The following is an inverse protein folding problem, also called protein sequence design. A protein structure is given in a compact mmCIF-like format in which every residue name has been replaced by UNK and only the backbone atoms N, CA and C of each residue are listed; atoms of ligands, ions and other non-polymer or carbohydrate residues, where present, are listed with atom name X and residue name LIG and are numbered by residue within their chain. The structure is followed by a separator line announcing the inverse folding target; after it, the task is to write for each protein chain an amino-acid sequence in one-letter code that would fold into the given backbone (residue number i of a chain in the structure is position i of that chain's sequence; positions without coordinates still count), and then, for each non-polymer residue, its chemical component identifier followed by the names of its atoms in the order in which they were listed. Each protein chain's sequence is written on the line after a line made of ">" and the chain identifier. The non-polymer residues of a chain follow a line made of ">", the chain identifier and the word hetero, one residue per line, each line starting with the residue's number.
data_IF_624073346270
#
_entry.id   IF_624073346270
#
_cell.length_a   1.000
_cell.length_b   1.000
_cell.length_c   1.000
_cell.angle_alpha   90.00
_cell.angle_beta   90.00
_cell.angle_gamma   90.00
#
_symmetry.space_group_name_H-M   'P 1'
#
loop_
_entity.id
_entity.type
_entity.pdbx_description
1 polymer ?
#
# COMPACT_ATOMS: atom_id res chain seq x y z
N UNK A 1 28.69 -16.99 15.09
CA UNK A 1 27.13 -17.28 15.65
C UNK A 1 25.99 -17.32 14.31
N UNK A 2 26.50 -16.10 13.41
CA UNK A 2 25.56 -16.49 12.01
C UNK A 2 25.08 -17.67 10.89
N UNK A 3 26.42 -18.03 10.76
CA UNK A 3 26.71 -19.33 9.83
C UNK A 3 25.48 -20.22 10.27
N UNK A 4 25.54 -20.93 11.30
CA UNK A 4 24.61 -22.31 11.73
C UNK A 4 22.56 -21.66 11.83
N UNK A 5 22.59 -20.53 11.61
CA UNK A 5 21.68 -19.84 11.68
C UNK A 5 21.00 -19.99 10.08
N UNK A 6 21.82 -19.36 9.52
CA UNK A 6 21.61 -19.01 7.95
C UNK A 6 21.80 -20.78 7.23
N UNK A 7 22.10 -21.68 7.71
CA UNK A 7 22.20 -22.88 7.27
C UNK A 7 20.70 -23.71 7.80
N UNK A 8 19.94 -23.48 8.43
CA UNK A 8 18.24 -23.45 9.00
C UNK A 8 17.88 -23.83 7.51
N UNK A 9 17.16 -25.35 7.69
CA UNK A 9 16.45 -25.73 6.61
C UNK A 9 15.20 -25.28 6.61
N UNK A 10 14.51 -24.81 7.61
CA UNK A 10 13.01 -24.06 7.72
C UNK A 10 13.59 -22.74 7.80
N UNK A 11 13.99 -22.16 7.89
CA UNK A 11 14.64 -20.59 7.53
C UNK A 11 14.23 -20.48 6.08
N UNK A 12 15.62 -20.98 5.19
CA UNK A 12 15.88 -20.77 3.90
C UNK A 12 14.02 -21.23 3.43
N UNK A 13 13.58 -22.08 3.94
CA UNK A 13 12.04 -22.75 3.30
C UNK A 13 10.93 -21.60 3.42
N UNK A 14 11.07 -20.99 4.75
CA UNK A 14 10.27 -19.58 5.17
C UNK A 14 10.79 -18.65 4.28
N UNK A 15 11.94 -18.40 4.31
CA UNK A 15 12.62 -16.91 2.82
C UNK A 15 12.29 -17.22 1.63
N UNK A 16 12.42 -18.39 1.14
CA UNK A 16 12.04 -18.07 -0.36
C UNK A 16 10.48 -18.46 -0.35
N UNK A 17 9.75 -18.54 0.84
CA UNK A 17 8.08 -18.19 0.23
C UNK A 17 7.72 -17.00 0.51
N UNK A 18 8.42 -16.46 1.28
CA UNK A 18 8.40 -14.39 1.44
C UNK A 18 8.76 -13.68 0.32
N UNK A 19 10.06 -14.89 -0.36
CA UNK A 19 10.53 -14.28 -1.79
C UNK A 19 9.44 -14.02 -2.67
N UNK A 20 8.83 -15.09 -3.02
CA UNK A 20 7.46 -15.27 -3.38
C UNK A 20 6.23 -14.64 -3.69
N UNK A 21 6.15 -14.43 -2.19
CA UNK A 21 4.75 -13.61 -1.63
C UNK A 21 5.31 -12.00 -1.80
N UNK A 22 6.80 -11.36 -1.76
CA UNK A 22 7.21 -10.04 -2.22
C UNK A 22 6.80 -9.65 -3.20
N UNK A 23 7.20 -10.70 -4.68
CA UNK A 23 7.28 -10.56 -6.22
C UNK A 23 5.51 -10.24 -6.13
N UNK A 24 4.66 -11.24 -6.19
CA UNK A 24 3.27 -10.30 -6.20
C UNK A 24 2.91 -9.42 -5.28
N UNK A 25 3.31 -8.99 -4.28
CA UNK A 25 3.02 -7.62 -3.70
C UNK A 25 3.58 -6.56 -4.45
N UNK A 26 5.15 -6.88 -4.97
CA UNK A 26 5.85 -6.01 -5.75
C UNK A 26 4.99 -5.30 -6.84
N UNK A 27 4.20 -6.41 -7.72
CA UNK A 27 3.57 -6.44 -8.66
C UNK A 27 2.44 -5.53 -8.69
N UNK A 28 1.60 -5.78 -7.79
CA UNK A 28 0.67 -4.91 -6.83
C UNK A 28 0.82 -3.23 -6.60
N UNK A 29 1.95 -3.39 -5.91
CA UNK A 29 2.32 -1.93 -6.10
C UNK A 29 2.44 -1.24 -7.66
N UNK A 30 3.12 -1.79 -8.25
CA UNK A 30 3.74 -1.45 -9.84
C UNK A 30 2.48 -1.17 -10.58
N UNK A 31 1.20 -2.15 -9.98
CA UNK A 31 -0.24 -1.77 -10.36
C UNK A 31 -0.88 -0.60 -10.31
N UNK A 32 -0.18 -0.47 -9.00
CA UNK A 32 -1.07 0.83 -7.91
C UNK A 32 -0.59 2.00 -8.31
N UNK A 33 0.66 1.84 -8.96
CA UNK A 33 1.71 3.34 -8.77
C UNK A 33 2.03 3.81 -7.40
N UNK A 34 1.97 3.05 -6.20
CA UNK A 34 2.01 3.57 -5.39
C UNK A 34 3.13 2.93 -4.20
N UNK A 35 4.42 3.08 -3.92
CA UNK A 35 5.63 2.49 -3.33
C UNK A 35 6.48 1.71 -4.24
N UNK A 36 6.57 2.29 -5.08
CA UNK A 36 7.42 1.77 -6.12
C UNK A 36 8.47 0.82 -5.65
N UNK A 37 8.90 -0.38 -6.46
CA UNK A 37 10.14 -1.40 -5.83
C UNK A 37 11.15 -0.37 -5.72
N UNK A 38 11.62 0.18 -6.90
CA UNK A 38 12.73 0.83 -6.69
C UNK A 38 13.01 1.98 -6.05
N UNK A 39 11.55 2.52 -5.75
CA UNK A 39 11.06 3.44 -4.43
C UNK A 39 11.40 3.44 -3.29
N UNK A 40 12.30 4.25 -2.31
CA UNK A 40 13.10 4.62 -1.37
C UNK A 40 11.64 5.20 -0.18
N UNK A 41 10.95 5.25 -0.81
CA UNK A 41 10.11 6.29 0.08
C UNK A 41 8.84 5.14 1.33
N UNK A 42 8.76 4.14 0.77
CA UNK A 42 8.22 3.28 0.97
C UNK A 42 6.73 3.79 1.38
N UNK A 43 6.18 3.56 2.82
CA UNK A 43 4.81 3.97 3.34
C UNK A 43 5.12 5.50 3.34
N UNK A 44 5.79 6.48 2.70
CA UNK A 44 6.22 7.97 2.79
C UNK A 44 5.92 7.90 1.49
N UNK A 45 5.68 6.92 0.43
CA UNK A 45 5.31 7.58 -1.68
C UNK A 45 4.52 8.06 -1.40
N UNK A 46 4.52 9.28 -1.74
CA UNK A 46 3.02 10.64 -2.69
C UNK A 46 2.28 9.92 -3.83
N UNK A 47 2.92 8.71 -4.59
CA UNK A 47 2.13 8.37 -5.71
C UNK A 47 2.95 8.92 -6.81
N UNK A 48 2.36 8.68 -8.01
CA UNK A 48 2.77 8.75 -9.21
C UNK A 48 1.69 9.83 -9.76
N UNK A 49 1.66 10.95 -10.66
CA UNK A 49 0.79 11.48 -11.30
C UNK A 49 0.77 10.93 -12.64
N UNK A 50 0.03 9.56 -12.68
CA UNK A 50 -0.24 8.62 -13.69
C UNK A 50 -1.66 8.78 -13.56
N UNK A 51 -2.34 8.90 -14.56
CA UNK A 51 -3.94 8.90 -14.79
C UNK A 51 -4.87 7.75 -14.28
N UNK A 52 -6.11 7.73 -13.39
CA UNK A 52 -6.70 6.97 -12.31
C UNK A 52 -6.98 6.30 -13.26
N UNK A 53 -7.76 5.74 -14.69
CA UNK A 53 -8.49 5.17 -15.29
C UNK A 53 -7.35 4.22 -15.66
N UNK A 54 -5.84 4.56 -16.51
CA UNK A 54 -4.84 3.62 -16.65
C UNK A 54 -4.42 2.95 -15.34
N UNK A 55 -4.71 3.58 -14.32
CA UNK A 55 -4.26 2.90 -12.94
C UNK A 55 -5.00 1.58 -12.61
N UNK A 56 -6.56 2.22 -12.60
CA UNK A 56 -7.68 1.23 -12.78
C UNK A 56 -7.34 0.07 -13.51
N UNK A 57 -7.30 0.21 -14.95
CA UNK A 57 -7.03 -0.74 -15.58
C UNK A 57 -5.69 -2.03 -15.41
N UNK A 58 -4.64 -1.36 -14.87
CA UNK A 58 -3.32 -2.26 -14.86
C UNK A 58 -4.27 -2.91 -13.36
N UNK A 59 -4.45 -2.24 -12.22
CA UNK A 59 -4.91 -3.18 -10.90
C UNK A 59 -6.28 -4.94 -11.66
N UNK A 60 -7.17 -4.25 -12.27
CA UNK A 60 -7.97 -5.33 -12.63
C UNK A 60 -6.99 -6.49 -13.33
N UNK A 61 -6.51 -6.31 -14.41
CA UNK A 61 -5.82 -7.35 -15.15
C UNK A 61 -4.42 -7.93 -14.09
N UNK A 62 -4.00 -7.00 -12.81
CA UNK A 62 -3.70 -7.75 -12.09
C UNK A 62 -4.59 -8.52 -11.58
N UNK A 63 -5.53 -8.40 -11.27
CA UNK A 63 -6.74 -9.26 -10.35
C UNK A 63 -6.98 -10.76 -11.32
N UNK A 64 -7.13 -10.41 -12.77
CA UNK A 64 -7.27 -11.25 -13.64
C UNK A 64 -6.43 -12.10 -13.59
N UNK A 65 -4.99 -11.77 -13.37
CA UNK A 65 -3.85 -12.54 -13.78
C UNK A 65 -3.33 -13.86 -12.47
N UNK A 66 -3.96 -13.08 -11.13
CA UNK A 66 -3.83 -13.63 -10.15
C UNK A 66 -5.08 -14.60 -9.85
N UNK A 67 -6.18 -14.52 -10.79
CA UNK A 67 -7.37 -15.15 -10.67
C UNK A 67 -7.34 -16.22 -11.53
N UNK A 68 -6.44 -16.13 -12.51
CA UNK A 68 -6.41 -17.44 -13.79
C UNK A 68 -5.47 -18.20 -12.96
N UNK A 69 -4.26 -17.83 -12.57
CA UNK A 69 -3.29 -18.65 -11.99
C UNK A 69 -3.70 -20.06 -10.60
N UNK A 70 -4.09 -21.51 -10.99
CA UNK A 70 -4.88 -22.06 -10.44
C UNK A 70 -4.49 -22.23 -9.06
N UNK A 71 -2.91 -22.13 -9.52
CA UNK A 71 -2.21 -21.80 -7.74
C UNK A 71 -2.02 -21.37 -7.28
N UNK A 72 -2.32 -20.07 -7.39
CA UNK A 72 -2.53 -18.74 -6.21
C UNK A 72 -4.32 -18.58 -6.44
N UNK A 73 -5.28 -18.67 -7.01
CA UNK A 73 -6.27 -18.71 -6.72
C UNK A 73 -7.02 -19.65 -5.57
N UNK A 74 -6.45 -20.89 -5.33
CA UNK A 74 -7.34 -21.18 -4.34
C UNK A 74 -6.40 -21.34 -3.05
N UNK A 75 -5.52 -20.17 -2.88
CA UNK A 75 -5.00 -19.96 -1.69
C UNK A 75 -5.79 -18.24 -1.31
N UNK A 76 -6.79 -18.85 0.44
CA UNK A 76 -6.68 -17.80 0.78
C UNK A 76 -6.46 -16.25 0.93
N UNK A 77 -4.88 -16.49 1.22
CA UNK A 77 -4.14 -14.83 1.44
C UNK A 77 -4.68 -14.53 0.33
N UNK A 78 -4.40 -14.70 -0.88
CA UNK A 78 -5.02 -13.80 -2.34
C UNK A 78 -6.28 -13.98 -2.51
N UNK A 79 -7.24 -14.44 -1.82
CA UNK A 79 -8.82 -14.29 -2.09
C UNK A 79 -8.74 -13.02 -1.15
N UNK A 80 -8.42 -13.14 0.07
CA UNK A 80 -8.41 -12.35 1.02
C UNK A 80 -7.98 -10.57 0.59
N UNK A 81 -7.15 -10.85 0.42
CA UNK A 81 -6.29 -9.96 -1.13
C UNK A 81 -7.40 -8.71 -1.97
N UNK A 82 -7.56 -9.78 -2.95
CA UNK A 82 -8.38 -9.49 -4.13
C UNK A 82 -9.73 -8.98 -3.44
N UNK A 83 -10.51 -9.72 -2.32
CA UNK A 83 -11.61 -8.78 -1.49
C UNK A 83 -11.22 -7.86 -0.92
N UNK A 84 -9.96 -7.50 -0.14
CA UNK A 84 -9.76 -5.86 -0.13
C UNK A 84 -9.59 -4.92 -1.51
N UNK A 85 -9.12 -5.06 -2.53
CA UNK A 85 -9.07 -4.53 -3.64
C UNK A 85 -10.25 -4.15 -3.80
N UNK A 86 -11.12 -5.01 -3.98
CA UNK A 86 -12.67 -5.04 -4.55
C UNK A 86 -13.77 -4.27 -3.65
N UNK A 87 -13.66 -3.89 -2.12
CA UNK A 87 -13.80 -3.89 -1.14
C UNK A 87 -14.43 -2.20 -1.23
N UNK A 88 -12.94 -1.86 -1.83
CA UNK A 88 -12.22 -0.29 -1.51
C UNK A 88 -12.38 -0.05 -3.09
N UNK A 89 -12.42 -0.61 -4.04
CA UNK A 89 -12.26 -0.40 -5.23
C UNK A 89 -13.06 1.30 -5.85
N UNK A 90 -14.04 2.12 -5.46
CA UNK A 90 -14.86 2.99 -5.65
C UNK A 90 -14.07 3.84 -5.13
N UNK A 91 -13.38 3.74 -4.36
CA UNK A 91 -12.29 4.66 -3.28
C UNK A 91 -10.75 5.01 -3.72
N UNK A 92 -10.35 3.57 -3.81
CA UNK A 92 -9.02 3.87 -4.86
C UNK A 92 -9.18 4.34 -5.95
N UNK A 93 -10.06 4.56 -6.73
CA UNK A 93 -10.48 5.15 -8.06
C UNK A 93 -11.03 6.29 -8.77
N UNK A 94 -11.29 6.56 -7.12
CA UNK A 94 -12.72 7.85 -7.14
C UNK A 94 -12.01 9.30 -8.15
N UNK A 95 -12.63 9.72 -9.00
CA UNK A 95 -12.71 10.80 -9.97
C UNK A 95 -12.61 11.99 -9.02
N UNK A 96 -11.75 12.81 -9.09
CA UNK A 96 -11.47 14.50 -9.00
C UNK A 96 -12.45 14.61 -8.71
N UNK A 97 -12.56 15.44 -7.51
CA UNK A 97 -13.91 16.21 -7.38
C UNK A 97 -13.74 17.82 -7.70
N UNK A 98 -14.61 18.30 -8.68
CA UNK A 98 -14.77 19.95 -9.25
C UNK A 98 -14.86 21.20 -7.90
N UNK A 99 -14.16 22.00 -7.52
CA UNK A 99 -14.73 22.72 -6.54
C UNK A 99 -14.52 24.26 -7.71
N UNK A 100 -15.24 25.11 -7.16
CA UNK A 100 -15.56 26.24 -7.48
C UNK A 100 -14.55 27.31 -6.21
N UNK A 101 -13.69 27.63 -6.73
CA UNK A 101 -13.08 29.05 -5.68
C UNK A 101 -12.81 30.17 -6.23
N UNK A 102 -12.21 31.37 -5.26
CA UNK A 102 -12.03 32.36 -5.89
C UNK A 102 -11.60 33.01 -7.27
N UNK A 103 -10.55 31.91 -7.24
CA UNK A 103 -9.30 31.45 -8.48
C UNK A 103 -9.70 30.99 -9.53
N UNK A 104 -11.40 30.63 -9.80
CA UNK A 104 -11.87 29.48 -10.88
C UNK A 104 -11.78 28.40 -9.74
N UNK A 105 -12.46 27.11 -11.21
CA UNK A 105 -12.82 25.99 -10.87
C UNK A 105 -11.41 24.82 -10.65
N UNK A 106 -11.25 24.24 -9.67
CA UNK A 106 -10.28 23.47 -9.01
C UNK A 106 -10.12 21.78 -9.13
N UNK A 107 -9.45 20.65 -9.47
CA UNK A 107 -10.29 19.38 -9.02
C UNK A 107 -9.21 18.78 -8.00
N UNK A 108 -9.78 18.58 -7.57
CA UNK A 108 -9.31 17.80 -5.93
C UNK A 108 -9.37 16.44 -6.55
N UNK A 109 -8.32 15.92 -6.80
CA UNK A 109 -8.08 14.04 -6.55
C UNK A 109 -7.97 13.94 -4.77
N UNK A 110 -9.01 12.96 -5.04
CA UNK A 110 -9.46 12.10 -3.26
C UNK A 110 -7.59 11.89 -2.91
N UNK A 111 -7.07 11.42 -1.72
CA UNK A 111 -6.26 10.95 -1.72
C UNK A 111 -6.33 9.16 -1.71
N UNK A 112 -5.88 8.50 -1.90
CA UNK A 112 -5.93 7.08 -2.30
C UNK A 112 -5.61 5.99 -1.31
N UNK A 113 -4.48 7.06 -0.57
CA UNK A 113 -4.07 6.12 0.79
C UNK A 113 -3.93 7.26 1.35
N UNK A 114 -4.05 6.71 3.33
CA UNK A 114 -4.17 7.40 3.90
C UNK A 114 -2.61 8.08 4.63
N UNK A 115 -1.98 7.97 3.89
CA UNK A 115 -0.89 8.31 4.17
C UNK A 115 -0.35 9.79 4.66
N UNK A 116 -0.91 10.81 4.09
CA UNK A 116 -0.32 12.13 4.33
C UNK A 116 -0.74 12.54 5.59
N UNK A 117 -2.24 11.99 5.85
CA UNK A 117 -3.00 12.29 7.03
C UNK A 117 -2.09 11.22 8.72
N UNK A 118 -1.66 9.92 7.98
CA UNK A 118 -0.60 8.90 8.93
C UNK A 118 0.51 9.83 9.18
N UNK A 119 1.02 9.93 8.26
CA UNK A 119 2.51 10.67 8.51
C UNK A 119 2.64 12.43 9.37
N UNK A 120 1.21 12.98 9.66
CA UNK A 120 0.75 14.26 10.29
C UNK A 120 0.21 13.75 11.54
N UNK A 121 -0.34 13.03 11.45
CA UNK A 121 -0.51 12.30 13.13
C UNK A 121 0.93 11.67 13.73
N UNK A 122 1.85 11.10 13.11
CA UNK A 122 2.92 10.37 13.46
C UNK A 122 4.13 11.24 14.23
N UNK A 123 4.40 12.74 13.05
CA UNK A 123 4.66 13.68 13.34
C UNK A 123 4.45 14.29 14.70
N UNK A 124 2.75 14.42 14.65
CA UNK A 124 2.30 15.52 15.81
C UNK A 124 2.82 14.50 17.22
N UNK A 125 2.29 13.00 17.19
CA UNK A 125 2.43 12.13 18.44
C UNK A 125 4.37 12.20 18.62
N UNK A 126 4.89 12.39 18.04
CA UNK A 126 6.36 12.19 18.18
C UNK A 126 6.74 13.75 18.68
N UNK A 127 6.32 14.80 18.23
CA UNK A 127 6.22 16.23 19.12
C UNK A 127 5.85 16.48 19.93
N UNK A 128 4.69 16.11 20.50
CA UNK A 128 3.93 15.60 22.06
C UNK A 128 4.95 15.01 22.68
N UNK A 129 5.36 13.85 22.46
CA UNK A 129 6.13 12.68 23.26
C UNK A 129 7.53 13.41 23.71
N UNK A 130 8.09 14.01 22.94
CA UNK A 130 9.38 14.96 23.11
C UNK A 130 9.19 16.08 24.04
N UNK A 131 8.10 16.92 24.29
CA UNK A 131 7.49 17.89 25.07
C UNK A 131 7.11 17.56 26.10
N UNK A 132 6.62 16.62 26.30
CA UNK A 132 5.75 16.15 27.55
C UNK A 132 6.52 14.62 27.92
N UNK A 133 7.32 14.12 27.90
CA UNK A 133 7.82 12.84 28.31
C UNK A 133 6.68 11.76 28.44
N UNK A 134 5.87 11.42 27.65
CA UNK A 134 5.25 10.66 27.43
C UNK A 134 3.85 10.22 28.37
N UNK A 135 4.09 11.06 29.46
CA UNK A 135 2.81 11.21 30.19
C UNK A 135 1.58 11.07 29.70
N UNK A 136 1.19 11.99 28.23
CA UNK A 136 0.02 12.45 27.81
C UNK A 136 -0.55 10.90 27.19
N UNK A 137 0.12 9.88 26.60
CA UNK A 137 -0.99 9.19 25.70
C UNK A 137 -0.80 7.35 26.52
N UNK A 138 -1.28 7.19 27.57
CA UNK A 138 -1.16 6.42 28.45
C UNK A 138 -2.78 6.57 28.88
N UNK A 139 -3.33 7.12 28.94
CA UNK A 139 -4.83 6.95 28.90
C UNK A 139 -5.41 6.38 27.97
N UNK A 140 -6.06 5.01 27.83
CA UNK A 140 -6.92 4.24 27.16
C UNK A 140 -7.07 3.12 27.87
#
# INVERSE_FOLDING_TARGET
>A
MIKPVMADQTLKRSAKALDKKAEIFNALREALRIALPEGKNGLNDDGDDTDMKTIKEKVAAFQEKLKSEETLSKRDEYKKMIQQIDTYWDKLFADPISVHTATGEQLIQPQRTNNILERFFRDLKRKYRKKTGTISLTQV
#
